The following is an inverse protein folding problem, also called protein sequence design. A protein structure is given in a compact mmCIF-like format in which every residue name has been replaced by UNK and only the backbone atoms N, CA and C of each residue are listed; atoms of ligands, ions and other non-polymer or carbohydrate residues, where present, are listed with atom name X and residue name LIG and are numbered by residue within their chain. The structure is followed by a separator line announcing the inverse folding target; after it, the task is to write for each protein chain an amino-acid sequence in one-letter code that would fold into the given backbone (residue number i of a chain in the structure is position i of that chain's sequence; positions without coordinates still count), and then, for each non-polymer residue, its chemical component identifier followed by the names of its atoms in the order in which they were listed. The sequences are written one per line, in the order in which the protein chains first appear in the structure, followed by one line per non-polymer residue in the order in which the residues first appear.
data_IF_952303512107
#
_entry.id   IF_952303512107
#
_cell.length_a   1.000
_cell.length_b   1.000
_cell.length_c   1.000
_cell.angle_alpha   90.00
_cell.angle_beta   90.00
_cell.angle_gamma   90.00
#
_symmetry.space_group_name_H-M   'P 1'
#
loop_
_entity.id
_entity.type
_entity.pdbx_description
1 polymer ?
#
# COMPACT_ATOMS: atom_id res chain seq x y z
N UNK A 1 37.06 3.45 -52.02
CA UNK A 1 35.98 2.69 -51.92
C UNK A 1 35.30 3.22 -51.07
N UNK A 2 34.09 4.51 -50.67
CA UNK A 2 34.12 4.76 -49.58
C UNK A 2 32.33 4.00 -49.04
N UNK A 3 32.49 3.48 -48.09
CA UNK A 3 31.16 3.18 -47.76
C UNK A 3 30.52 3.94 -46.84
N UNK A 4 29.05 4.31 -46.94
CA UNK A 4 28.58 5.17 -46.35
C UNK A 4 27.85 4.76 -45.20
N UNK A 5 27.53 5.10 -44.43
CA UNK A 5 27.14 4.50 -43.00
C UNK A 5 25.55 5.94 -43.02
N UNK A 6 24.47 5.31 -43.19
CA UNK A 6 23.45 6.22 -43.25
C UNK A 6 22.71 6.00 -41.79
N UNK A 7 22.95 6.92 -40.73
CA UNK A 7 22.54 6.94 -39.37
C UNK A 7 20.66 7.59 -40.22
N UNK A 8 19.95 6.67 -39.90
CA UNK A 8 18.71 7.06 -39.76
C UNK A 8 18.43 6.88 -38.66
N UNK A 9 17.71 8.36 -38.35
CA UNK A 9 17.44 8.85 -37.15
C UNK A 9 16.05 7.73 -36.48
N UNK A 10 16.60 7.03 -35.38
CA UNK A 10 15.50 6.44 -34.49
C UNK A 10 14.17 6.99 -34.29
N UNK A 11 13.29 6.82 -35.01
CA UNK A 11 11.80 7.46 -34.52
C UNK A 11 11.48 7.27 -33.57
N UNK A 12 11.06 8.66 -32.56
CA UNK A 12 10.69 8.65 -30.98
C UNK A 12 9.75 7.75 -31.14
N UNK A 13 9.25 6.68 -29.81
CA UNK A 13 8.47 6.12 -30.01
C UNK A 13 7.51 7.38 -29.65
N UNK A 14 5.81 7.28 -30.00
CA UNK A 14 4.25 7.78 -29.73
C UNK A 14 4.65 7.35 -28.02
N UNK A 15 4.33 8.30 -27.34
CA UNK A 15 3.69 7.85 -25.76
C UNK A 15 3.05 7.24 -25.41
N UNK A 16 2.34 6.31 -26.48
CA UNK A 16 1.82 5.34 -26.59
C UNK A 16 1.83 4.18 -26.74
N UNK A 17 3.53 3.89 -27.11
CA UNK A 17 4.17 3.09 -26.79
C UNK A 17 4.26 2.51 -25.81
N UNK A 18 4.40 3.13 -24.91
CA UNK A 18 5.02 3.01 -23.45
C UNK A 18 4.30 1.65 -22.57
N UNK A 19 5.04 1.21 -22.21
CA UNK A 19 4.53 0.21 -21.04
C UNK A 19 3.21 0.48 -20.18
N UNK A 20 1.92 0.11 -19.97
CA UNK A 20 0.37 0.61 -19.26
C UNK A 20 0.54 1.98 -18.96
N UNK A 21 0.30 2.73 -20.87
CA UNK A 21 0.08 3.91 -20.85
C UNK A 21 -0.98 4.28 -20.59
N UNK A 22 -2.10 3.32 -21.02
CA UNK A 22 -3.67 3.15 -20.71
C UNK A 22 -4.11 3.61 -19.37
N UNK A 23 -3.10 3.20 -17.80
CA UNK A 23 -3.50 3.22 -16.82
C UNK A 23 -3.12 4.27 -16.30
N UNK A 24 -1.69 5.30 -16.89
CA UNK A 24 -1.23 6.35 -15.98
C UNK A 24 -1.99 7.36 -15.46
N UNK A 25 -2.68 7.65 -16.00
CA UNK A 25 -3.85 8.94 -15.66
C UNK A 25 -4.86 8.43 -14.21
N UNK A 26 -5.21 6.69 -14.33
CA UNK A 26 -6.38 6.12 -13.30
C UNK A 26 -4.91 6.08 -12.26
N UNK A 27 -3.53 6.38 -12.13
CA UNK A 27 -2.60 5.76 -11.51
C UNK A 27 -2.56 6.72 -10.68
N UNK A 28 -2.02 8.28 -11.35
CA UNK A 28 -1.82 9.54 -10.89
C UNK A 28 -2.70 10.36 -9.88
N UNK A 29 -4.08 10.11 -10.01
CA UNK A 29 -5.44 10.03 -9.66
C UNK A 29 -5.05 9.59 -8.31
N UNK A 30 -5.26 8.47 -8.64
CA UNK A 30 -5.23 7.83 -7.19
C UNK A 30 -4.15 7.55 -5.86
N UNK A 31 -2.77 8.22 -6.79
CA UNK A 31 -1.61 9.03 -6.23
C UNK A 31 -1.78 9.83 -5.47
N UNK A 32 -2.05 10.55 -6.17
CA UNK A 32 -2.91 12.24 -5.72
C UNK A 32 -3.89 12.20 -4.54
N UNK A 33 -4.96 11.50 -4.92
CA UNK A 33 -5.47 10.64 -4.14
C UNK A 33 -5.35 10.42 -2.45
N UNK A 34 -4.70 9.19 -2.45
CA UNK A 34 -3.78 8.70 -1.40
C UNK A 34 -2.81 10.17 -0.54
N UNK A 35 -2.28 10.90 -1.33
CA UNK A 35 -1.17 11.63 -0.81
C UNK A 35 -2.03 13.08 -0.52
N UNK A 36 -3.71 13.61 -1.13
CA UNK A 36 -4.04 14.68 -0.36
C UNK A 36 -5.13 14.10 0.95
N UNK A 37 -5.79 13.02 0.45
CA UNK A 37 -6.16 12.08 1.78
C UNK A 37 -5.56 12.65 3.16
N UNK A 38 -4.49 11.82 2.90
CA UNK A 38 -3.10 12.02 4.08
C UNK A 38 -2.74 13.15 4.49
N UNK A 39 -2.49 13.98 3.77
CA UNK A 39 -2.13 15.33 4.19
C UNK A 39 -3.38 16.13 4.87
N UNK A 40 -4.70 15.64 4.37
CA UNK A 40 -5.87 16.03 5.20
C UNK A 40 -6.26 15.20 6.57
N UNK A 41 -5.71 14.43 6.85
CA UNK A 41 -5.77 13.48 7.75
C UNK A 41 -4.79 13.55 8.93
N UNK A 42 -3.57 14.06 8.41
CA UNK A 42 -2.40 14.63 9.40
C UNK A 42 -3.38 16.37 9.99
N UNK A 43 -3.64 16.83 8.98
CA UNK A 43 -4.57 18.38 9.59
C UNK A 43 -5.63 17.79 10.57
N UNK A 44 -6.44 17.00 10.40
CA UNK A 44 -7.43 16.83 10.94
C UNK A 44 -7.10 16.56 12.39
N UNK A 45 -5.93 15.38 12.25
CA UNK A 45 -5.31 15.14 13.43
C UNK A 45 -4.67 16.38 14.44
N UNK A 46 -3.91 17.49 13.42
CA UNK A 46 -3.64 17.83 14.75
C UNK A 46 -4.29 19.50 15.55
N UNK A 47 -5.53 19.00 15.14
CA UNK A 47 -6.81 19.56 15.37
C UNK A 47 -7.48 18.88 16.19
N UNK A 48 -7.16 17.32 16.27
CA UNK A 48 -7.53 16.69 17.40
C UNK A 48 -9.41 15.96 16.66
N UNK A 49 -9.10 16.34 15.64
CA UNK A 49 -10.69 15.46 15.11
C UNK A 49 -10.28 13.92 14.89
N UNK A 50 -9.41 13.37 14.51
CA UNK A 50 -8.75 12.16 14.79
C UNK A 50 -7.77 11.91 15.92
N UNK A 51 -8.40 10.86 16.94
CA UNK A 51 -8.13 10.09 18.09
C UNK A 51 -7.58 9.01 17.90
N UNK A 52 -6.31 8.77 18.96
CA UNK A 52 -5.45 7.57 18.81
C UNK A 52 -3.97 7.57 18.42
N UNK A 53 -3.76 6.24 17.52
CA UNK A 53 -2.31 6.79 16.93
C UNK A 53 -2.92 6.82 15.34
N UNK A 54 -2.33 8.13 14.61
CA UNK A 54 -2.09 7.88 12.66
C UNK A 54 -1.38 7.85 12.41
N UNK A 55 -1.18 7.08 11.51
CA UNK A 55 0.31 6.74 10.39
C UNK A 55 0.09 7.06 9.15
N UNK A 56 0.24 8.04 8.53
CA UNK A 56 0.42 8.68 7.37
C UNK A 56 0.97 7.86 6.66
N UNK A 57 0.10 7.40 5.11
CA UNK A 57 0.91 6.67 4.24
C UNK A 57 1.71 7.48 3.01
N UNK A 58 2.04 8.54 3.50
CA UNK A 58 2.60 10.05 2.39
C UNK A 58 4.48 9.44 2.06
N UNK A 59 4.49 9.19 0.80
CA UNK A 59 5.66 8.98 0.23
C UNK A 59 5.79 7.44 -0.23
N UNK A 60 4.60 7.04 -0.14
CA UNK A 60 4.73 5.63 -0.33
C UNK A 60 3.46 5.18 -1.14
N UNK A 61 2.97 6.30 -2.11
CA UNK A 61 2.03 6.23 -3.20
C UNK A 61 1.82 4.93 -3.91
N UNK A 62 3.17 4.72 -5.05
CA UNK A 62 3.33 4.13 -5.70
C UNK A 62 3.62 2.57 -5.83
N UNK A 63 3.66 2.22 -4.21
CA UNK A 63 3.77 1.00 -3.56
C UNK A 63 2.49 0.40 -3.61
N UNK A 64 1.04 1.44 -2.76
CA UNK A 64 -0.05 0.86 -3.15
C UNK A 64 -0.64 0.58 -4.38
N UNK A 65 -0.43 1.82 -5.41
CA UNK A 65 -1.36 1.83 -6.59
C UNK A 65 -1.10 0.59 -7.36
N UNK A 66 0.83 0.37 -7.41
CA UNK A 66 1.19 -0.65 -8.31
C UNK A 66 0.90 -1.65 -8.02
N UNK A 67 0.99 -2.31 -6.70
CA UNK A 67 0.78 -3.65 -6.52
C UNK A 67 -0.77 -3.97 -6.77
N UNK A 68 -1.94 -3.15 -6.13
CA UNK A 68 -3.19 -2.90 -5.91
C UNK A 68 -3.99 -3.19 -7.54
N UNK A 69 -3.00 -2.36 -8.06
CA UNK A 69 -4.07 -2.27 -9.39
C UNK A 69 -4.09 -3.05 -10.77
N UNK A 70 -3.18 -3.99 -9.88
CA UNK A 70 -2.60 -5.42 -10.86
C UNK A 70 -3.56 -6.51 -10.18
N UNK A 71 -4.72 -6.58 -8.89
CA UNK A 71 -5.18 -7.44 -8.74
C UNK A 71 -6.57 -7.86 -9.13
N UNK A 72 -6.85 -8.91 -9.18
CA UNK A 72 -8.58 -9.53 -9.64
C UNK A 72 -9.28 -8.57 -8.33
N UNK A 73 -10.68 -8.11 -8.77
CA UNK A 73 -11.70 -8.06 -7.97
C UNK A 73 -12.28 -8.87 -6.16
N UNK A 74 -11.29 -10.00 -6.67
CA UNK A 74 -11.85 -11.08 -5.50
C UNK A 74 -10.22 -11.74 -5.12
N UNK A 75 -9.02 -10.90 -5.26
CA UNK A 75 -7.95 -11.37 -4.60
C UNK A 75 -8.22 -10.61 -3.38
N UNK A 76 -7.26 -11.09 -2.29
CA UNK A 76 -7.73 -11.08 -0.78
C UNK A 76 -6.49 -10.13 -0.63
N UNK A 77 -6.06 -8.88 0.08
CA UNK A 77 -5.06 -7.69 0.63
C UNK A 77 -5.32 -7.22 1.86
N UNK A 78 -4.06 -7.60 2.88
CA UNK A 78 -4.37 -7.45 4.20
C UNK A 78 -2.97 -6.84 4.46
N UNK A 79 -3.32 -5.47 5.27
CA UNK A 79 -1.89 -5.01 5.84
C UNK A 79 -1.27 -4.74 7.17
N UNK A 80 -0.75 -3.78 7.67
CA UNK A 80 -0.18 -3.27 8.87
C UNK A 80 -0.85 -2.25 9.40
N UNK A 81 -0.75 -1.36 10.07
CA UNK A 81 -1.17 -0.29 10.75
C UNK A 81 -1.69 1.12 9.96
N UNK A 82 -0.25 0.98 8.93
CA UNK A 82 -0.24 2.07 7.80
C UNK A 82 -1.00 2.20 6.73
N UNK A 83 -2.53 1.28 6.62
CA UNK A 83 -3.42 1.22 5.52
C UNK A 83 -3.70 2.22 4.36
N UNK A 84 -3.90 2.86 5.11
CA UNK A 84 -5.32 4.08 4.35
C UNK A 84 -4.79 4.17 2.60
N UNK A 85 -3.40 4.17 2.64
CA UNK A 85 -3.37 4.06 0.52
C UNK A 85 -3.34 2.85 0.53
N UNK A 86 -3.47 1.50 1.07
CA UNK A 86 -3.72 0.36 0.50
C UNK A 86 -4.99 0.00 0.40
N UNK A 87 -6.31 0.70 1.26
CA UNK A 87 -7.66 0.96 1.06
C UNK A 87 -8.07 1.70 -0.04
N UNK A 88 -7.94 2.67 0.07
CA UNK A 88 -8.31 3.96 -1.15
C UNK A 88 -7.99 2.69 -2.16
N UNK A 89 -6.51 2.60 -2.70
CA UNK A 89 -6.28 1.51 -3.68
C UNK A 89 -6.77 0.43 -4.08
N UNK A 90 -7.43 0.08 -3.04
CA UNK A 90 -8.43 -0.79 -3.13
C UNK A 90 -10.26 -0.71 -3.66
N UNK A 91 -10.14 0.20 -3.54
CA UNK A 91 -11.14 0.86 -3.80
C UNK A 91 -12.10 0.66 -2.75
N UNK A 92 -11.77 1.03 -1.86
CA UNK A 92 -12.78 1.91 -0.43
C UNK A 92 -13.34 3.32 -0.52
N UNK A 93 -14.28 3.55 -0.35
CA UNK A 93 -14.45 4.76 -0.26
C UNK A 93 -13.92 5.65 0.58
N UNK A 94 -13.42 6.80 0.04
CA UNK A 94 -12.69 7.73 0.98
C UNK A 94 -13.69 8.16 2.22
N UNK A 95 -14.65 8.56 1.90
CA UNK A 95 -15.63 8.77 3.05
C UNK A 95 -16.12 7.99 4.03
N UNK A 96 -16.06 6.84 3.90
CA UNK A 96 -16.15 5.63 4.67
C UNK A 96 -14.76 5.49 5.47
N UNK A 97 -13.18 5.71 4.94
CA UNK A 97 -11.98 5.85 5.98
C UNK A 97 -12.57 6.96 6.94
N UNK A 98 -12.28 8.17 6.02
CA UNK A 98 -12.46 9.31 7.08
C UNK A 98 -13.16 9.30 8.26
N UNK A 99 -14.39 8.45 8.00
CA UNK A 99 -15.65 8.44 9.21
C UNK A 99 -14.68 7.32 10.08
N UNK A 100 -14.16 6.35 9.52
CA UNK A 100 -13.81 5.41 10.30
C UNK A 100 -12.35 6.35 11.75
N UNK A 101 -11.35 7.31 10.66
CA UNK A 101 -10.55 7.97 11.40
C UNK A 101 -11.17 9.08 12.46
N UNK A 102 -12.28 9.26 11.93
CA UNK A 102 -12.91 10.08 13.01
C UNK A 102 -14.31 9.58 13.93
N UNK A 103 -13.80 8.54 14.10
CA UNK A 103 -14.46 7.82 15.04
C UNK A 103 -16.13 7.69 15.08
N UNK A 104 -17.08 7.19 14.05
CA UNK A 104 -17.65 7.78 13.53
C UNK A 104 -18.38 6.39 13.59
N UNK A 105 -19.21 6.54 13.24
CA UNK A 105 -20.45 5.00 12.84
C UNK A 105 -20.48 4.43 11.29
N UNK A 106 -20.91 5.46 11.10
CA UNK A 106 -20.26 5.48 9.24
C UNK A 106 -19.47 4.81 8.80
N UNK A 107 -17.98 4.74 9.50
CA UNK A 107 -16.89 4.43 9.41
C UNK A 107 -17.04 2.39 9.12
N UNK A 108 -15.84 2.24 8.28
CA UNK A 108 -15.82 0.79 7.39
C UNK A 108 -15.79 -0.12 9.10
N UNK A 109 -15.19 -0.08 9.56
CA UNK A 109 -15.17 -0.74 10.92
C UNK A 109 -15.92 -0.05 12.13
N UNK A 110 -17.41 0.77 11.90
CA UNK A 110 -18.11 1.17 12.75
C UNK A 110 -17.52 1.89 13.56
N UNK A 111 -16.28 3.12 13.35
CA UNK A 111 -15.29 3.78 14.49
C UNK A 111 -15.21 3.25 15.38
N UNK A 112 -15.08 1.92 15.56
CA UNK A 112 -14.30 1.17 15.71
C UNK A 112 -12.75 0.90 16.40
N UNK A 113 -12.28 0.61 15.03
CA UNK A 113 -10.94 0.22 14.26
C UNK A 113 -9.85 1.49 14.18
N UNK A 114 -10.24 2.67 13.71
CA UNK A 114 -9.97 4.15 13.71
C UNK A 114 -8.72 4.13 12.61
N UNK A 115 -7.46 4.80 12.91
CA UNK A 115 -6.49 4.79 11.92
C UNK A 115 -5.96 3.11 11.36
N UNK A 116 -5.77 2.05 12.09
CA UNK A 116 -5.26 0.93 12.31
C UNK A 116 -6.17 -0.40 11.88
N UNK A 117 -7.24 0.15 11.37
CA UNK A 117 -8.16 -1.24 11.63
C UNK A 117 -9.34 -1.00 11.09
N UNK A 118 -8.75 -0.70 9.27
CA UNK A 118 -9.99 -0.18 8.42
C UNK A 118 -10.47 -2.02 7.45
N UNK A 119 -11.06 -2.35 7.51
CA UNK A 119 -12.50 -3.37 7.17
C UNK A 119 -12.45 -3.42 6.08
N UNK A 120 -13.18 -4.15 5.03
CA UNK A 120 -14.15 -3.90 3.69
C UNK A 120 -14.34 -5.83 2.92
N UNK A 121 -14.37 -6.52 3.88
CA UNK A 121 -14.53 -7.51 2.87
C UNK A 121 -15.48 -7.45 1.59
N UNK A 122 -15.82 -6.97 1.28
CA UNK A 122 -16.91 -6.49 -0.27
C UNK A 122 -15.80 -6.29 -0.85
N UNK A 123 -14.64 -5.50 -1.08
CA UNK A 123 -13.66 -5.30 -1.28
C UNK A 123 -12.19 -6.42 -1.60
N UNK A 124 -12.87 -7.37 -1.04
CA UNK A 124 -11.42 -8.42 -0.27
C UNK A 124 -10.64 -7.55 0.63
N UNK A 125 -10.56 -6.38 1.10
CA UNK A 125 -9.52 -5.95 2.27
C UNK A 125 -9.57 -6.60 3.86
N UNK A 126 -8.66 -6.70 3.98
CA UNK A 126 -9.14 -8.04 5.06
C UNK A 126 -8.28 -7.46 6.54
N UNK A 127 -8.17 -6.07 5.83
CA UNK A 127 -7.83 -5.42 7.32
C UNK A 127 -6.36 -4.76 7.88
N UNK A 128 -5.91 -3.42 8.14
CA UNK A 128 -4.70 -3.03 8.72
C UNK A 128 -4.96 -3.82 10.56
N UNK A 129 -3.64 -3.87 10.33
CA UNK A 129 -3.15 -4.78 11.51
C UNK A 129 -2.02 -3.69 12.75
N UNK A 130 -3.05 -3.51 13.85
CA UNK A 130 -1.61 -2.97 14.78
C UNK A 130 -0.56 -3.65 15.78
N UNK A 131 -0.55 -5.05 15.37
CA UNK A 131 0.12 -5.86 15.87
C UNK A 131 1.55 -5.85 15.05
N UNK A 132 2.03 -5.64 15.20
CA UNK A 132 3.99 -5.82 14.27
C UNK A 132 3.61 -7.48 13.54
N UNK A 133 3.31 -7.49 12.21
CA UNK A 133 3.53 -9.04 11.76
C UNK A 133 2.29 -9.34 12.02
N UNK A 134 1.70 -9.65 12.93
CA UNK A 134 0.08 -10.28 12.98
C UNK A 134 -0.06 -10.92 11.85
N UNK A 135 -0.51 -9.75 10.94
CA UNK A 135 -1.01 -10.23 9.14
C UNK A 135 -0.58 -10.88 8.61
N UNK A 136 0.88 -11.49 8.86
CA UNK A 136 1.89 -12.01 7.92
C UNK A 136 1.27 -13.43 7.95
N UNK A 137 1.25 -14.33 9.55
CA UNK A 137 0.49 -15.35 8.83
C UNK A 137 -1.10 -15.40 8.80
N UNK A 138 -1.94 -14.44 8.29
CA UNK A 138 -3.41 -14.56 8.17
C UNK A 138 -3.24 -14.00 7.05
N UNK A 139 -1.88 -13.44 5.81
CA UNK A 139 -2.08 -13.47 4.42
C UNK A 139 -1.93 -14.89 4.24
N UNK A 140 -1.10 -15.54 4.64
CA UNK A 140 -0.84 -16.82 4.70
C UNK A 140 -1.87 -17.60 4.67
N UNK A 141 -2.69 -17.60 5.86
CA UNK A 141 -4.03 -18.19 5.91
C UNK A 141 -5.49 -18.23 4.87
N UNK A 142 -5.27 -17.05 4.43
CA UNK A 142 -5.89 -16.30 2.92
C UNK A 142 -5.93 -16.99 2.21
N UNK A 143 -4.65 -16.92 1.28
CA UNK A 143 -3.57 -17.98 0.32
C UNK A 143 -4.02 -19.29 0.60
N UNK A 144 -3.78 -20.26 2.21
CA UNK A 144 -4.03 -21.18 2.12
C UNK A 144 -5.42 -21.54 1.82
N UNK A 145 -6.17 -21.12 2.32
CA UNK A 145 -7.85 -20.88 1.96
C UNK A 145 -8.01 -20.57 0.32
N UNK A 146 -7.50 -20.11 -0.28
CA UNK A 146 -7.86 -19.91 -1.45
C UNK A 146 -7.50 -21.27 -2.56
N UNK A 147 -6.11 -21.63 -2.15
CA UNK A 147 -5.72 -23.01 -2.61
C UNK A 147 -6.46 -24.45 -1.83
N UNK A 148 -7.02 -24.43 -0.51
CA UNK A 148 -7.93 -25.93 -0.49
C UNK A 148 -9.04 -25.46 -0.93
N UNK A 149 -10.02 -24.23 -1.32
CA UNK A 149 -10.77 -24.04 -2.03
C UNK A 149 -10.99 -24.21 -3.69
N UNK A 150 -9.53 -24.01 -4.54
CA UNK A 150 -9.19 -24.21 -5.53
C UNK A 150 -9.96 -23.60 -6.47
N UNK A 151 -9.82 -22.02 -5.63
CA UNK A 151 -9.69 -20.85 -6.39
C UNK A 151 -8.34 -20.25 -6.36
N UNK A 152 -8.36 -19.46 -7.92
CA UNK A 152 -7.39 -18.60 -8.41
C UNK A 152 -7.05 -17.59 -7.66
N UNK A 153 -7.91 -17.52 -6.51
CA UNK A 153 -7.40 -16.01 -5.86
C UNK A 153 -5.91 -16.03 -5.11
N UNK A 154 -5.45 -15.00 -5.03
CA UNK A 154 -4.12 -14.34 -4.42
C UNK A 154 -3.78 -14.01 -3.03
N UNK A 155 -3.03 -14.23 -2.46
CA UNK A 155 -3.17 -13.06 -0.67
C UNK A 155 -1.98 -11.91 -1.16
N UNK A 156 -2.37 -10.85 -1.01
CA UNK A 156 -1.36 -10.10 -1.30
C UNK A 156 -0.91 -9.67 0.37
N UNK A 157 -0.02 -9.41 1.25
CA UNK A 157 0.43 -9.10 2.55
C UNK A 157 1.68 -8.55 2.88
N UNK A 158 0.88 -6.73 2.88
CA UNK A 158 1.47 -5.80 3.49
C UNK A 158 2.67 -5.91 4.88
N UNK A 159 3.86 -5.34 4.81
CA UNK A 159 4.27 -4.99 6.28
C UNK A 159 5.36 -4.45 6.23
N UNK A 160 6.04 -3.74 7.26
CA UNK A 160 7.32 -2.76 7.11
C UNK A 160 8.36 -3.98 7.38
N UNK A 161 9.69 -3.36 7.04
CA UNK A 161 11.02 -4.04 7.34
C UNK A 161 10.95 -4.30 8.56
N UNK A 162 10.46 -3.97 9.78
CA UNK A 162 10.68 -4.23 11.00
C UNK A 162 10.57 -5.21 11.21
N UNK A 163 9.03 -5.80 10.54
CA UNK A 163 8.18 -6.86 10.76
C UNK A 163 9.13 -8.08 10.73
N UNK A 164 9.78 -8.16 9.21
CA UNK A 164 10.80 -8.99 8.94
C UNK A 164 11.87 -10.18 10.02
N UNK A 165 12.09 -9.39 11.44
CA UNK A 165 12.72 -10.27 11.85
C UNK A 165 11.64 -10.70 13.31
N UNK A 166 10.39 -10.80 13.10
CA UNK A 166 9.57 -11.94 14.13
C UNK A 166 9.44 -12.81 13.77
N UNK A 167 9.31 -13.71 14.50
CA UNK A 167 9.25 -15.23 14.37
C UNK A 167 7.80 -15.52 13.76
N UNK A 168 6.98 -14.93 13.43
CA UNK A 168 5.48 -15.35 12.50
C UNK A 168 5.93 -14.70 10.87
N UNK A 169 7.06 -13.99 10.94
CA UNK A 169 7.90 -13.83 10.01
C UNK A 169 8.26 -15.34 8.81
N UNK A 170 9.03 -15.73 9.66
CA UNK A 170 9.91 -17.14 9.61
C UNK A 170 8.97 -17.98 9.17
N UNK A 171 8.09 -18.37 10.35
CA UNK A 171 6.75 -19.53 10.27
C UNK A 171 5.91 -19.44 8.97
N UNK A 172 5.27 -18.33 8.54
CA UNK A 172 4.48 -17.70 7.76
C UNK A 172 5.00 -18.19 6.41
N UNK A 173 6.15 -17.72 5.93
CA UNK A 173 6.60 -17.76 4.74
C UNK A 173 7.35 -19.16 4.30
N UNK A 174 7.65 -19.95 5.58
CA UNK A 174 7.88 -21.60 5.77
C UNK A 174 7.29 -22.50 5.14
N UNK A 175 5.86 -21.80 5.76
CA UNK A 175 4.46 -22.87 5.64
C UNK A 175 4.22 -22.51 4.18
N UNK A 176 4.16 -21.05 3.67
CA UNK A 176 3.88 -20.91 2.24
C UNK A 176 4.62 -21.12 1.25
N UNK A 177 6.26 -21.68 1.39
CA UNK A 177 7.12 -22.08 0.58
C UNK A 177 6.53 -23.84 0.32
N UNK A 178 6.53 -24.31 1.42
CA UNK A 178 6.54 -25.83 1.80
C UNK A 178 5.04 -26.11 0.86
N UNK A 179 3.94 -25.69 1.29
CA UNK A 179 2.83 -25.95 0.46
C UNK A 179 2.83 -25.24 -0.83
N UNK A 180 3.42 -24.33 -1.51
CA UNK A 180 3.10 -23.35 -2.91
C UNK A 180 1.96 -22.47 -2.79
N UNK A 181 2.01 -22.06 -1.74
CA UNK A 181 0.52 -20.68 -1.75
C UNK A 181 0.24 -19.77 -2.64
N UNK A 182 -0.74 -19.83 -2.76
CA UNK A 182 -0.85 -18.34 -3.97
C UNK A 182 -0.78 -16.80 -3.24
N UNK A 183 0.49 -16.80 -2.39
CA UNK A 183 0.48 -15.53 -1.59
C UNK A 183 1.74 -14.94 -1.99
N UNK A 184 2.12 -13.11 -2.09
CA UNK A 184 2.55 -12.80 -2.14
C UNK A 184 2.96 -11.79 -0.80
N UNK A 185 3.39 -11.60 -0.38
CA UNK A 185 4.60 -10.81 0.70
C UNK A 185 5.48 -9.73 0.52
N UNK A 186 4.82 -8.42 1.22
CA UNK A 186 5.55 -7.23 0.46
C UNK A 186 5.95 -6.47 1.70
N UNK A 187 7.32 -6.49 1.58
CA UNK A 187 8.31 -5.70 2.97
C UNK A 187 8.06 -3.89 2.23
N UNK A 188 7.38 -3.05 3.07
CA UNK A 188 7.65 -2.08 2.90
C UNK A 188 8.89 -1.49 3.24
N UNK A 189 9.78 -1.39 2.30
CA UNK A 189 11.40 -1.36 3.04
C UNK A 189 11.48 0.72 2.90
N UNK A 190 11.13 1.18 3.92
CA UNK A 190 11.40 2.75 4.19
C UNK A 190 12.15 2.90 5.02
N UNK A 191 13.59 1.92 5.28
CA UNK A 191 14.63 2.13 5.85
C UNK A 191 14.35 2.14 7.04
N UNK A 192 13.36 2.10 8.31
CA UNK A 192 13.39 2.32 9.66
C UNK A 192 12.13 1.64 10.18
N UNK A 193 11.98 1.11 10.99
CA UNK A 193 11.00 0.79 12.02
C UNK A 193 10.59 1.34 13.24
N UNK A 194 9.91 2.34 13.36
CA UNK A 194 9.79 3.59 14.17
C UNK A 194 10.94 4.63 13.76
N UNK A 195 12.12 4.43 14.55
CA UNK A 195 13.06 5.15 14.55
C UNK A 195 14.47 4.14 14.62
N UNK A 196 14.57 2.76 14.22
CA UNK A 196 15.31 2.10 14.08
C UNK A 196 15.91 1.65 12.89
N UNK A 197 16.84 2.05 12.38
CA UNK A 197 17.50 1.78 11.06
C UNK A 197 17.75 0.10 10.91
N UNK A 198 17.58 0.04 9.64
CA UNK A 198 17.55 -1.73 9.09
C UNK A 198 18.30 -1.91 9.65
N UNK A 199 19.70 -0.92 9.11
CA UNK A 199 21.75 -1.39 9.25
C UNK A 199 21.80 -1.43 10.82
N UNK A 200 20.71 -1.48 11.97
CA UNK A 200 20.81 -1.89 13.40
C UNK A 200 20.05 -3.15 13.83
N UNK A 201 19.34 -3.25 12.86
CA UNK A 201 18.05 -4.43 13.50
C UNK A 201 18.43 -5.95 12.82
N UNK A 202 18.86 -5.71 11.38
CA UNK A 202 19.00 -6.50 10.39
C UNK A 202 20.39 -7.58 10.27
N UNK A 203 20.95 -8.43 10.32
CA UNK A 203 22.43 -8.86 9.79
C UNK A 203 22.15 -8.97 8.38
N UNK A 204 21.54 -9.06 7.55
CA UNK A 204 21.18 -8.42 6.46
C UNK A 204 19.97 -7.46 6.18
N UNK A 205 21.13 -6.64 5.62
CA UNK A 205 19.95 -5.33 4.95
C UNK A 205 19.01 -5.74 3.58
N UNK A 206 19.67 -6.68 2.91
CA UNK A 206 18.72 -6.91 1.40
C UNK A 206 17.47 -7.87 1.94
N UNK A 207 16.66 -7.82 2.32
CA UNK A 207 15.62 -8.06 3.02
C UNK A 207 15.19 -9.91 2.05
N UNK A 208 15.35 -9.26 0.90
CA UNK A 208 14.66 -10.16 0.04
C UNK A 208 15.46 -11.44 -0.53
N UNK A 209 16.91 -11.62 0.03
CA UNK A 209 17.75 -12.40 0.17
C UNK A 209 16.89 -13.78 1.24
N UNK A 210 16.30 -13.47 2.24
CA UNK A 210 15.87 -14.43 3.02
C UNK A 210 14.56 -14.98 2.72
N UNK A 211 13.93 -14.39 1.46
CA UNK A 211 13.35 -15.80 0.74
C UNK A 211 14.05 -16.73 0.28
N UNK A 212 15.18 -16.99 -0.12
CA UNK A 212 15.45 -18.10 -0.41
C UNK A 212 16.09 -19.85 0.49
N UNK A 213 15.82 -18.91 1.93
CA UNK A 213 15.45 -19.75 2.99
C UNK A 213 14.40 -20.81 3.31
N UNK A 214 13.33 -20.20 2.01
CA UNK A 214 12.37 -20.77 2.30
C UNK A 214 11.95 -21.25 0.92
N UNK A 215 12.67 -21.42 -0.02
CA UNK A 215 12.47 -21.68 -1.51
C UNK A 215 11.94 -20.54 -2.26
N UNK A 216 11.83 -19.81 -2.20
CA UNK A 216 10.81 -18.84 -3.21
C UNK A 216 11.57 -17.91 -3.65
N UNK A 217 11.15 -17.12 -4.51
CA UNK A 217 11.59 -16.07 -4.77
C UNK A 217 11.65 -14.71 -4.46
N UNK A 218 13.02 -14.10 -4.12
CA UNK A 218 13.27 -12.33 -3.50
C UNK A 218 13.09 -11.82 -4.18
N UNK A 219 12.38 -10.82 -4.87
CA UNK A 219 12.83 -9.60 -5.49
C UNK A 219 12.86 -8.26 -4.73
N UNK A 220 13.89 -7.38 -4.98
CA UNK A 220 14.40 -6.07 -4.63
C UNK A 220 13.37 -5.05 -5.78
N UNK A 221 12.55 -4.31 -5.46
CA UNK A 221 11.99 -3.29 -6.48
C UNK A 221 12.18 -1.86 -6.08
N UNK A 222 12.58 -1.14 -6.93
CA UNK A 222 12.13 0.45 -6.64
C UNK A 222 10.66 0.97 -6.38
N UNK A 223 10.27 1.13 -4.98
CA UNK A 223 9.34 1.44 -4.36
C UNK A 223 8.78 2.94 -5.11
N UNK A 224 9.90 3.79 -5.59
CA UNK A 224 9.29 5.15 -6.03
C UNK A 224 8.99 4.83 -7.63
N UNK A 225 9.34 4.54 -8.52
CA UNK A 225 8.73 3.81 -9.97
C UNK A 225 7.27 3.11 -10.11
N UNK A 226 5.91 3.23 -10.21
CA UNK A 226 5.22 2.52 -10.43
C UNK A 226 5.37 1.60 -11.32
N UNK A 227 6.23 2.31 -11.96
CA UNK A 227 6.17 0.73 -13.38
C UNK A 227 6.84 -0.55 -12.91
N UNK A 228 8.15 -0.07 -12.31
CA UNK A 228 8.67 -1.41 -11.57
C UNK A 228 7.98 -1.70 -10.79
N UNK A 229 6.95 -1.30 -10.15
CA UNK A 229 6.52 -1.88 -8.95
C UNK A 229 5.39 -2.82 -9.59
N UNK A 230 4.67 -2.72 -10.65
CA UNK A 230 4.17 -2.80 -11.49
C UNK A 230 4.16 -4.23 -12.18
N UNK A 231 5.48 -4.08 -12.96
CA UNK A 231 6.08 -5.48 -13.19
C UNK A 231 6.39 -6.33 -12.33
N UNK A 232 6.93 -5.88 -11.15
CA UNK A 232 7.01 -7.33 -10.14
C UNK A 232 5.43 -7.76 -9.67
N UNK A 233 4.53 -6.93 -9.68
CA UNK A 233 3.31 -6.92 -9.06
C UNK A 233 2.76 -8.39 -9.91
N UNK A 234 3.16 -8.04 -11.24
CA UNK A 234 2.47 -8.56 -12.62
C UNK A 234 3.54 -10.33 -12.46
N UNK A 235 4.74 -9.96 -12.67
CA UNK A 235 5.37 -11.27 -12.19
C UNK A 235 4.88 -12.37 -10.95
N UNK A 236 5.21 -11.63 -10.01
CA UNK A 236 4.28 -12.47 -8.84
C UNK A 236 3.15 -13.35 -8.64
N UNK A 237 2.34 -12.46 -9.68
CA UNK A 237 0.31 -12.81 -9.13
C UNK A 237 0.41 -13.93 -10.21
N UNK A 238 1.09 -14.07 -11.61
CA UNK A 238 1.02 -14.91 -12.65
C UNK A 238 1.90 -16.07 -11.62
N UNK A 239 3.33 -16.24 -11.22
CA UNK A 239 3.68 -17.35 -10.81
C UNK A 239 2.80 -17.54 -9.71
N UNK A 240 2.21 -17.01 -8.61
CA UNK A 240 0.96 -17.61 -7.86
C UNK A 240 0.01 -18.44 -8.41
N UNK A 241 -0.62 -18.27 -9.21
CA UNK A 241 -1.41 -18.30 -10.03
C UNK A 241 -1.35 -19.76 -11.05
N UNK A 242 -0.28 -20.02 -11.33
CA UNK A 242 0.56 -21.04 -12.02
C UNK A 242 0.74 -22.02 -11.14
N UNK A 243 0.31 -21.97 -9.29
CA UNK A 243 0.59 -22.62 -8.32
C UNK A 243 1.54 -22.60 -8.11
N UNK A 244 2.92 -22.45 -8.48
CA UNK A 244 4.16 -22.25 -8.72
C UNK A 244 4.92 -21.27 -7.00
N UNK A 245 3.94 -21.40 -6.47
CA UNK A 245 4.15 -20.99 -4.93
C UNK A 245 4.02 -19.44 -4.53
N UNK A 246 4.63 -18.47 -3.74
CA UNK A 246 4.88 -17.30 -3.21
C UNK A 246 5.69 -17.00 -3.37
N UNK A 247 5.96 -15.51 -3.29
CA UNK A 247 6.78 -14.53 -3.82
C UNK A 247 6.98 -13.51 -2.16
N UNK A 248 8.80 -12.88 -2.26
CA UNK A 248 8.67 -12.23 -1.54
C UNK A 248 9.24 -11.00 -2.14
N UNK A 249 8.67 -9.59 -2.06
CA UNK A 249 8.88 -8.88 -3.05
C UNK A 249 9.74 -7.17 -1.29
N UNK A 250 10.79 -7.21 -1.61
CA UNK A 250 11.28 -6.11 -0.91
C UNK A 250 11.11 -4.59 -1.59
N UNK A 251 10.41 -3.47 -1.27
CA UNK A 251 9.81 -2.56 -2.01
C UNK A 251 10.85 -1.70 -1.23
N UNK A 252 12.01 -1.04 -1.81
CA UNK A 252 12.50 -0.19 -1.39
C UNK A 252 11.60 1.55 -0.94
N UNK A 253 11.22 1.89 -0.49
CA UNK A 253 10.37 3.02 -0.69
C UNK A 253 10.79 4.37 0.53
N UNK A 254 9.88 5.25 0.65
CA UNK A 254 10.41 6.38 1.63
C UNK A 254 9.42 6.53 2.41
N UNK A 255 9.05 7.14 3.75
CA UNK A 255 7.77 7.76 4.13
C UNK A 255 8.17 9.29 4.60
N UNK A 256 7.86 9.98 4.33
CA UNK A 256 8.26 11.22 3.87
C UNK A 256 7.67 12.14 5.82
N UNK A 257 7.06 11.25 5.93
CA UNK A 257 6.24 11.94 7.82
C UNK A 257 7.09 11.36 9.00
N UNK A 258 6.47 11.52 10.16
CA UNK A 258 7.19 10.48 11.32
C UNK A 258 6.47 8.96 10.91
N UNK A 259 6.71 8.41 12.32
CA UNK A 259 6.73 6.77 12.04
C UNK A 259 5.10 6.76 12.13
N UNK A 260 4.59 8.47 12.83
CA UNK A 260 3.22 8.14 13.60
C UNK A 260 2.81 9.85 13.51
N UNK A 261 1.88 10.23 13.76
CA UNK A 261 1.64 11.55 13.41
C UNK A 261 1.80 12.41 14.83
N UNK A 262 2.35 11.58 16.30
CA UNK A 262 3.45 12.06 17.03
C UNK A 262 4.89 12.22 16.88
N UNK A 263 4.95 11.94 15.75
CA UNK A 263 6.68 11.48 15.78
C UNK A 263 7.06 12.73 14.40
N UNK A 264 8.61 13.79 15.11
CA UNK A 264 8.65 13.99 14.12
C UNK A 264 9.20 14.00 12.84
N UNK A 265 9.15 14.22 11.74
CA UNK A 265 9.38 14.21 10.22
C UNK A 265 11.21 14.16 10.28
N UNK A 266 11.70 14.63 11.25
CA UNK A 266 13.51 14.70 11.30
C UNK A 266 14.19 15.56 12.29
N UNK A 267 15.26 14.97 12.14
CA UNK A 267 15.63 15.59 13.56
C UNK A 267 15.75 14.38 14.57
N UNK A 268 15.03 14.00 14.59
CA UNK A 268 15.34 12.48 15.74
C UNK A 268 15.64 11.42 15.42
N UNK A 269 15.58 10.53 14.44
CA UNK A 269 16.24 9.71 13.69
C UNK A 269 16.80 9.96 12.55
N UNK A 270 16.09 10.53 11.50
CA UNK A 270 16.60 11.12 9.71
C UNK A 270 17.16 12.48 10.06
N UNK A 271 18.13 12.54 9.16
CA UNK A 271 18.42 14.05 9.00
C UNK A 271 17.11 14.31 8.06
N UNK A 272 17.43 15.88 7.89
CA UNK A 272 16.80 16.80 7.03
C UNK A 272 17.36 16.45 5.63
N UNK A 273 18.35 16.51 5.34
CA UNK A 273 19.34 16.43 4.17
C UNK A 273 18.74 15.15 3.23
N UNK A 274 18.85 13.46 4.29
CA UNK A 274 17.93 12.21 4.23
C UNK A 274 16.49 12.52 3.19
N UNK A 275 15.51 13.08 4.01
CA UNK A 275 14.54 13.91 3.25
C UNK A 275 14.06 14.16 2.70
N UNK A 276 15.22 15.28 1.79
CA UNK A 276 15.29 16.14 0.90
C UNK A 276 15.89 15.66 -0.10
N UNK A 277 16.85 14.68 -0.08
CA UNK A 277 17.10 13.70 -0.98
C UNK A 277 16.56 12.85 -1.62
N UNK A 278 15.31 11.94 -0.34
CA UNK A 278 14.47 11.36 -0.51
C UNK A 278 13.23 12.27 -1.86
N UNK A 279 12.43 12.95 -1.18
CA UNK A 279 11.83 14.12 -1.88
C UNK A 279 12.13 14.35 -3.48
N UNK A 280 13.38 14.47 -3.94
CA UNK A 280 13.69 14.38 -5.13
C UNK A 280 13.20 13.29 -6.16
N UNK A 281 12.88 11.92 -5.36
CA UNK A 281 12.13 10.95 -5.98
C UNK A 281 10.65 10.60 -5.67
N UNK A 282 9.90 11.62 -5.54
CA UNK A 282 8.49 11.53 -5.16
C UNK A 282 8.11 10.73 -6.64
N UNK A 283 7.57 9.71 -6.09
CA UNK A 283 6.95 8.99 -6.80
C UNK A 283 5.58 9.26 -8.03
N UNK A 284 4.94 10.32 -7.19
CA UNK A 284 3.91 11.51 -7.93
C UNK A 284 4.63 11.98 -9.32
N UNK A 285 5.86 12.60 -9.08
CA UNK A 285 6.46 13.81 -9.61
C UNK A 285 7.07 12.68 -10.41
N UNK A 286 7.35 11.72 -10.30
CA UNK A 286 8.13 10.68 -11.36
C UNK A 286 7.21 10.18 -12.74
N UNK A 287 6.09 10.14 -11.80
CA UNK A 287 4.63 9.82 -12.54
C UNK A 287 4.33 11.03 -13.71
N UNK A 288 4.01 11.76 -13.39
CA UNK A 288 3.84 13.41 -13.90
C UNK A 288 4.79 13.79 -14.67
N UNK A 289 6.17 13.48 -14.41
CA UNK A 289 7.07 14.12 -15.30
C UNK A 289 7.10 13.10 -17.01
N UNK A 290 7.02 11.70 -16.73
CA UNK A 290 7.03 10.34 -17.57
C UNK A 290 5.33 10.85 -18.33
N UNK A 291 4.87 11.12 -18.13
CA UNK A 291 3.81 11.34 -19.08
C UNK A 291 3.26 12.45 -19.77
N UNK A 292 4.43 13.82 -18.86
CA UNK A 292 4.50 14.87 -19.60
C UNK A 292 5.71 14.76 -20.56
N UNK A 293 6.28 14.17 -20.70
CA UNK A 293 7.18 13.98 -21.91
C UNK A 293 6.84 12.38 -23.28
N UNK A 294 5.69 12.10 -22.75
CA UNK A 294 4.78 11.24 -23.84
C UNK A 294 3.98 12.32 -23.94
N UNK A 295 3.78 13.50 -23.98
CA UNK A 295 2.40 14.48 -23.93
C UNK A 295 1.22 13.73 -23.66
N UNK A 296 0.87 13.17 -22.56
CA UNK A 296 0.19 12.40 -21.99
C UNK A 296 -0.71 13.49 -20.99
N UNK A 297 -0.02 14.62 -20.55
CA UNK A 297 -0.38 15.00 -19.59
C UNK A 297 -0.12 16.71 -19.50
N UNK A 298 -0.97 17.86 -19.83
CA UNK A 298 -0.81 18.99 -19.96
C UNK A 298 -1.21 19.57 -18.13
N UNK A 299 -0.82 20.80 -18.18
CA UNK A 299 -1.47 21.64 -17.38
C UNK A 299 -2.53 21.54 -16.70
N UNK A 300 -3.49 21.94 -17.85
CA UNK A 300 -4.98 22.07 -17.54
C UNK A 300 -5.29 20.37 -17.22
N UNK A 301 -4.83 19.28 -17.76
CA UNK A 301 -5.74 17.93 -17.07
C UNK A 301 -4.41 17.87 -15.77
N UNK A 302 -3.46 17.97 -15.38
CA UNK A 302 -2.93 18.07 -13.94
C UNK A 302 -3.98 19.01 -12.82
N UNK A 303 -4.17 20.16 -13.38
CA UNK A 303 -5.05 20.85 -12.45
C UNK A 303 -7.03 20.46 -12.68
N UNK A 304 -6.90 19.54 -13.43
CA UNK A 304 -8.21 19.01 -13.45
C UNK A 304 -8.66 17.79 -12.74
N UNK A 305 -7.11 16.96 -12.69
CA UNK A 305 -7.18 15.59 -11.74
C UNK A 305 -7.26 16.18 -10.24
N UNK A 306 -6.19 17.10 -10.04
CA UNK A 306 -5.80 18.03 -8.69
C UNK A 306 -7.65 18.66 -7.82
N UNK A 307 -8.05 19.32 -8.78
CA UNK A 307 -9.60 19.68 -8.72
C UNK A 307 -10.18 19.02 -8.11
N UNK A 308 -10.76 17.65 -9.02
CA UNK A 308 -11.47 16.17 -8.76
C UNK A 308 -11.14 15.95 -7.23
N UNK A 309 -9.61 15.48 -7.31
CA UNK A 309 -9.28 14.86 -6.00
C UNK A 309 -9.41 15.89 -4.49
N UNK A 310 -9.60 16.90 -5.00
CA UNK A 310 -9.52 17.87 -3.82
C UNK A 310 -11.28 18.42 -3.24
N UNK A 311 -11.62 17.86 -4.34
CA UNK A 311 -13.12 17.86 -4.05
C UNK A 311 -13.74 16.71 -3.17
N UNK A 312 -13.19 15.57 -3.35
CA UNK A 312 -13.14 13.82 -3.38
C UNK A 312 -12.88 13.98 -1.45
N UNK A 313 -11.72 14.82 -1.35
CA UNK A 313 -11.19 14.60 0.35
C UNK A 313 -11.85 15.83 0.82
N UNK A 314 -12.49 16.40 -0.11
CA UNK A 314 -12.96 17.68 1.01
C UNK A 314 -14.48 17.09 1.33
N UNK A 315 -15.01 16.40 0.38
CA UNK A 315 -16.09 15.46 0.48
C UNK A 315 -16.58 14.50 1.52
N UNK A 316 -15.23 13.80 2.10
CA UNK A 316 -14.86 13.06 2.56
C UNK A 316 -14.90 13.21 4.43
N UNK A 317 -14.20 14.47 4.10
CA UNK A 317 -14.18 14.84 5.72
C UNK A 317 -15.82 15.77 6.16
N UNK A 318 -16.09 16.70 5.00
CA UNK A 318 -17.62 16.90 5.35
C UNK A 318 -18.47 15.63 6.22
N UNK A 319 -18.20 14.47 5.33
CA UNK A 319 -19.53 13.38 5.32
C UNK A 319 -19.23 12.90 6.89
N UNK A 320 -17.84 12.78 7.36
CA UNK A 320 -17.00 12.01 8.61
C UNK A 320 -17.83 13.49 9.64
N UNK A 321 -17.61 14.91 9.09
CA UNK A 321 -18.30 15.65 10.26
C UNK A 321 -19.63 15.66 10.76
N UNK A 322 -20.38 15.41 9.21
CA UNK A 322 -22.23 15.42 9.88
C UNK A 322 -22.32 13.89 10.14
N UNK A 323 -21.36 12.75 10.36
CA UNK A 323 -21.69 11.54 10.85
C UNK A 323 -21.68 11.54 11.79
N UNK A 324 -22.65 10.78 12.38
CA UNK A 324 -22.81 10.33 14.26
C UNK A 324 -22.11 10.09 14.64
N UNK A 325 -22.09 9.71 16.06
CA UNK A 325 -20.80 9.14 17.31
C UNK A 325 -22.25 7.58 17.03
N UNK A 326 -21.11 6.91 17.55
CA UNK A 326 -21.46 5.30 17.62
C UNK A 326 -22.33 5.21 18.96
N UNK A 327 -23.52 4.43 18.79
CA UNK A 327 -24.24 4.41 20.19
C UNK A 327 -23.65 3.43 21.38
N UNK A 328 -23.39 4.33 22.17
CA UNK A 328 -22.85 3.67 23.76
C UNK A 328 -23.14 2.15 23.78
N UNK A 329 -24.32 1.36 23.62
CA UNK A 329 -24.31 0.10 23.27
C UNK A 329 -23.84 -1.06 22.27
N UNK A 330 -22.83 -0.34 21.59
CA UNK A 330 -22.25 -0.33 20.26
C UNK A 330 -20.57 -0.95 20.77
N UNK A 331 -19.99 -1.00 22.19
CA UNK A 331 -19.48 -0.84 23.32
C UNK A 331 -19.25 -2.50 23.30
N UNK A 332 -20.72 -3.19 23.55
CA UNK A 332 -20.57 -4.23 23.99
C UNK A 332 -21.05 -5.64 23.02
N UNK A 333 -21.27 -4.72 21.19
CA UNK A 333 -21.61 -5.83 20.48
C UNK A 333 -19.94 -6.52 19.53
N UNK A 334 -20.69 -7.29 18.77
CA UNK A 334 -19.28 -8.05 18.03
C UNK A 334 -18.08 -8.50 18.48
N UNK A 335 -18.25 -8.65 20.47
CA UNK A 335 -17.45 -8.96 20.96
C UNK A 335 -17.03 -10.51 21.08
N UNK A 336 -17.87 -11.54 20.89
CA UNK A 336 -18.29 -12.81 20.77
C UNK A 336 -19.02 -13.16 18.91
N UNK A 337 -18.64 -14.46 18.66
CA UNK A 337 -19.07 -14.72 17.79
C UNK A 337 -20.74 -15.07 18.41
N UNK A 338 -21.90 -15.22 17.86
CA UNK A 338 -23.04 -15.06 18.10
C UNK A 338 -23.20 -16.76 18.60
N UNK A 339 -23.61 -16.59 19.91
CA UNK A 339 -23.75 -18.23 19.98
C UNK A 339 -24.67 -18.67 19.25
N UNK A 340 -25.06 -19.57 18.31
CA UNK A 340 -25.57 -20.26 17.23
C UNK A 340 -27.22 -20.90 17.92
N UNK A 341 -27.67 -20.44 18.98
CA UNK A 341 -29.07 -20.69 18.93
C UNK A 341 -30.34 -19.97 18.44
N UNK A 342 -29.62 -19.20 17.34
CA UNK A 342 -30.84 -18.41 16.41
C UNK A 342 -30.75 -18.89 14.98
N UNK A 343 -31.09 -19.88 14.48
CA UNK A 343 -30.81 -20.79 13.04
C UNK A 343 -32.58 -21.12 12.89
#
# INVERSE_FOLDING_TARGET
MAVSTSDAPKARRRGTDAPYADQYQDWLRMMLLIRRFEERAGEAYSIGQIGGFCHLYIGQEAVAVGLISALRPDDYVISAYREHGQALARGMSSRSIMAELFGKATGCSKGKGGSMHLFDLEKGFMGGHGIVGGQIPLGAGFAWAAKYRKTEQVSLTFFGEAAANIGSFHEALNMAGLWKLPAIFVIENNGYGMGTAVKRAAAITDLHLRAASYGMPGVEVDGQDIIAVREAAETAYARARAGEGPTLLDIRTFRYVGHSMSDAASGTYRSKEELDASRQRDPIALLEARMRDAGMLDDAGLAAIEASVAAEVADSVTFAEESPEPDAGELYTEVLAPTGEEG
#
